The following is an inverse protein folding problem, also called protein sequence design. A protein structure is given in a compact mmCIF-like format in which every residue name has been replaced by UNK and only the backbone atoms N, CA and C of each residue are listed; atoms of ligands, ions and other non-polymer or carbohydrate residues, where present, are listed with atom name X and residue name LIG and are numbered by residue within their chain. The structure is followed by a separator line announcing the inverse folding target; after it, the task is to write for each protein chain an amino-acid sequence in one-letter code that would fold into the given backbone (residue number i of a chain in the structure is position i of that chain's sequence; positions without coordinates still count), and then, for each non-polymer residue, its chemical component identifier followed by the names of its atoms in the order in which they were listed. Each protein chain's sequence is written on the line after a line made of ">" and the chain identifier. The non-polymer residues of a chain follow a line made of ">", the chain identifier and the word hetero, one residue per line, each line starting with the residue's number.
data_IF_244757332741
#
_entry.id   IF_244757332741
#
_cell.length_a   1.000
_cell.length_b   1.000
_cell.length_c   1.000
_cell.angle_alpha   90.00
_cell.angle_beta   90.00
_cell.angle_gamma   90.00
#
_symmetry.space_group_name_H-M   'P 1'
#
loop_
_entity.id
_entity.type
_entity.pdbx_description
1 polymer ?
#
# COMPACT_ATOMS: atom_id res chain seq x y z
N UNK A 1 -32.51 37.68 -31.48
CA UNK A 1 -32.09 36.50 -31.69
C UNK A 1 -30.55 36.08 -31.37
N UNK A 2 -30.20 35.55 -30.54
CA UNK A 2 -29.80 34.32 -30.53
C UNK A 2 -28.09 33.67 -31.19
N UNK A 3 -27.07 33.63 -30.51
CA UNK A 3 -25.95 32.37 -30.35
C UNK A 3 -25.34 32.82 -29.96
N UNK A 4 -25.59 32.32 -28.77
CA UNK A 4 -24.25 31.76 -27.34
C UNK A 4 -23.50 30.97 -28.30
N UNK A 5 -22.40 30.58 -28.47
CA UNK A 5 -20.81 29.91 -28.66
C UNK A 5 -20.45 29.46 -27.37
N UNK A 6 -21.09 28.43 -27.14
CA UNK A 6 -20.46 27.58 -25.99
C UNK A 6 -18.91 27.74 -26.07
N UNK A 7 -17.98 28.10 -25.26
CA UNK A 7 -16.80 27.58 -24.85
C UNK A 7 -16.35 26.52 -24.50
N UNK A 8 -16.63 25.18 -25.02
CA UNK A 8 -16.34 24.00 -23.81
C UNK A 8 -14.83 23.95 -22.74
N UNK A 9 -15.18 24.71 -21.51
CA UNK A 9 -13.77 23.80 -20.81
C UNK A 9 -13.65 22.41 -20.69
N UNK A 10 -12.55 21.91 -21.11
CA UNK A 10 -12.05 20.80 -21.07
C UNK A 10 -11.97 20.51 -20.33
N UNK A 11 -12.07 19.91 -19.00
CA UNK A 11 -11.67 19.58 -17.67
C UNK A 11 -10.46 18.63 -17.54
N UNK A 12 -9.44 19.36 -17.37
CA UNK A 12 -7.80 19.20 -17.47
C UNK A 12 -7.84 18.06 -15.79
N UNK A 13 -8.64 16.65 -16.49
CA UNK A 13 -8.01 15.50 -14.91
C UNK A 13 -8.05 14.71 -15.74
N UNK A 14 -6.87 14.49 -16.36
CA UNK A 14 -6.20 13.75 -17.37
C UNK A 14 -4.44 13.84 -16.95
N UNK A 15 -4.04 14.51 -16.54
CA UNK A 15 -2.35 14.72 -16.14
C UNK A 15 -2.41 14.60 -15.04
N UNK A 16 -3.44 14.58 -13.62
CA UNK A 16 -3.14 14.26 -12.33
C UNK A 16 -2.82 12.29 -12.48
N UNK A 17 -3.12 11.59 -13.41
CA UNK A 17 -3.28 10.68 -12.97
C UNK A 17 -1.74 9.74 -13.81
N UNK A 18 -1.29 10.77 -14.88
CA UNK A 18 -0.29 10.20 -15.58
C UNK A 18 1.27 11.12 -14.65
N UNK A 19 1.29 11.45 -13.91
CA UNK A 19 2.13 12.47 -12.94
C UNK A 19 2.56 11.43 -11.57
N UNK A 20 1.88 10.79 -11.47
CA UNK A 20 1.50 9.33 -10.57
C UNK A 20 2.98 8.73 -10.89
N UNK A 21 4.19 8.83 -9.82
CA UNK A 21 4.87 7.95 -10.14
C UNK A 21 4.74 5.98 -10.40
N UNK A 22 3.46 5.62 -9.68
CA UNK A 22 2.97 4.71 -9.88
C UNK A 22 2.10 4.17 -11.78
N UNK A 23 1.56 4.99 -12.19
CA UNK A 23 0.76 5.05 -13.31
C UNK A 23 1.53 5.16 -14.67
N UNK A 24 2.85 5.26 -14.35
CA UNK A 24 3.41 5.26 -15.99
C UNK A 24 3.01 3.81 -16.71
N UNK A 25 2.32 3.27 -17.83
CA UNK A 25 0.87 2.81 -18.37
C UNK A 25 1.97 3.10 -19.27
N UNK A 26 3.17 2.49 -19.59
CA UNK A 26 4.33 2.71 -20.70
C UNK A 26 3.51 2.42 -22.24
N UNK A 27 2.85 2.90 -22.73
CA UNK A 27 2.91 3.08 -24.25
C UNK A 27 3.78 2.47 -25.26
N UNK A 28 3.81 1.34 -25.43
CA UNK A 28 4.91 0.01 -26.12
C UNK A 28 5.19 0.94 -27.52
N UNK A 29 5.67 1.77 -28.13
CA UNK A 29 6.07 1.66 -29.48
C UNK A 29 6.85 0.70 -29.73
N UNK A 30 6.31 -0.25 -31.03
CA UNK A 30 6.30 -1.54 -31.62
C UNK A 30 7.91 -1.57 -32.15
N UNK A 31 8.55 -1.13 -31.99
CA UNK A 31 10.02 -1.21 -32.98
C UNK A 31 11.32 -1.14 -32.63
N UNK A 32 12.08 -2.26 -32.30
CA UNK A 32 13.52 -2.39 -31.94
C UNK A 32 13.79 -2.10 -30.37
N UNK A 33 13.39 -2.08 -29.65
CA UNK A 33 13.93 -2.02 -28.01
C UNK A 33 13.49 -2.97 -27.31
N UNK A 34 13.34 -4.23 -27.63
CA UNK A 34 13.00 -5.68 -26.93
C UNK A 34 14.00 -5.80 -25.82
N UNK A 35 15.58 -5.56 -25.54
CA UNK A 35 16.05 -5.94 -24.57
C UNK A 35 16.05 -4.41 -23.66
N UNK A 36 15.50 -3.21 -23.84
CA UNK A 36 15.65 -2.17 -23.12
C UNK A 36 14.36 -2.62 -22.10
N UNK A 37 13.05 -2.85 -22.95
CA UNK A 37 11.79 -3.01 -22.05
C UNK A 37 12.12 -4.02 -21.46
N UNK A 38 12.93 -5.26 -21.16
CA UNK A 38 12.72 -5.84 -20.52
C UNK A 38 13.98 -5.92 -19.76
N UNK A 39 14.78 -5.28 -19.32
CA UNK A 39 15.66 -5.14 -18.37
C UNK A 39 14.86 -3.72 -17.58
N UNK A 40 14.51 -2.75 -18.05
CA UNK A 40 13.11 -2.03 -17.31
C UNK A 40 12.23 -2.30 -16.42
N UNK A 41 11.58 -3.32 -17.16
CA UNK A 41 10.36 -3.87 -17.04
C UNK A 41 10.94 -5.06 -15.36
N UNK A 42 11.73 -5.19 -15.70
CA UNK A 42 12.43 -6.41 -14.18
C UNK A 42 13.38 -5.79 -13.66
N UNK A 43 13.54 -4.73 -13.71
CA UNK A 43 13.98 -3.66 -12.56
C UNK A 43 12.75 -2.69 -11.80
N UNK A 44 11.80 -2.43 -12.37
CA UNK A 44 10.39 -1.72 -11.50
C UNK A 44 9.99 -2.42 -11.54
N UNK A 45 9.95 -4.50 -11.33
CA UNK A 45 9.51 -5.40 -10.71
C UNK A 45 9.94 -5.76 -9.41
N UNK A 46 11.78 -5.67 -9.76
CA UNK A 46 12.54 -5.98 -8.27
C UNK A 46 12.24 -4.72 -7.46
N UNK A 47 12.06 -3.50 -7.87
CA UNK A 47 11.91 -2.37 -6.92
C UNK A 47 10.48 -2.54 -6.26
N UNK A 48 9.70 -2.66 -7.25
CA UNK A 48 8.12 -3.02 -6.09
C UNK A 48 8.33 -4.45 -5.36
N UNK A 49 8.54 -5.23 -5.89
CA UNK A 49 8.85 -6.32 -4.56
C UNK A 49 9.42 -6.28 -3.24
N UNK A 50 10.94 -5.37 -3.46
CA UNK A 50 11.54 -4.61 -2.36
C UNK A 50 10.38 -4.09 -1.41
N UNK A 51 10.04 -2.84 -2.35
CA UNK A 51 9.14 -2.04 -1.27
C UNK A 51 8.17 -2.89 -0.78
N UNK A 52 7.40 -4.14 -1.32
CA UNK A 52 6.23 -5.09 -0.75
C UNK A 52 6.94 -5.42 0.72
N UNK A 53 7.96 -5.71 0.67
CA UNK A 53 9.13 -6.35 1.85
C UNK A 53 9.65 -5.64 2.49
N UNK A 54 9.11 -4.22 2.59
CA UNK A 54 9.75 -3.32 3.46
C UNK A 54 9.28 -2.97 4.88
N UNK A 55 7.88 -3.17 5.04
CA UNK A 55 7.37 -3.56 6.06
C UNK A 55 6.73 -4.71 6.51
N UNK A 56 7.28 -5.91 6.89
CA UNK A 56 6.34 -6.85 6.95
C UNK A 56 6.56 -7.32 8.63
N UNK A 57 5.24 -7.93 8.95
CA UNK A 57 4.99 -7.85 10.58
C UNK A 57 4.02 -8.79 11.01
N UNK A 58 4.92 -10.08 11.66
CA UNK A 58 4.32 -11.34 12.35
C UNK A 58 3.30 -11.03 13.48
N UNK A 59 2.01 -11.44 13.49
CA UNK A 59 1.68 -10.98 14.62
C UNK A 59 0.17 -12.22 14.48
N UNK A 60 0.00 -12.81 16.27
CA UNK A 60 0.26 -13.91 16.54
C UNK A 60 -1.22 -13.36 17.84
N UNK A 61 -1.97 -13.33 17.07
CA UNK A 61 -4.00 -13.43 17.97
C UNK A 61 -4.58 -14.58 18.18
N UNK A 62 -5.72 -14.29 19.30
CA UNK A 62 -6.99 -15.12 19.49
C UNK A 62 -7.59 -15.59 17.98
N UNK A 63 -8.06 -16.70 17.93
CA UNK A 63 -8.18 -16.91 16.49
C UNK A 63 -9.73 -16.60 16.05
N UNK A 64 -9.92 -16.17 14.75
CA UNK A 64 -11.03 -15.69 14.22
C UNK A 64 -11.21 -16.75 13.12
N UNK A 65 -12.02 -17.72 12.79
CA UNK A 65 -12.01 -18.16 11.51
C UNK A 65 -12.44 -17.42 10.30
N UNK A 66 -13.33 -16.42 10.52
CA UNK A 66 -13.49 -15.42 9.46
C UNK A 66 -12.50 -14.67 8.12
N UNK A 67 -11.44 -14.60 8.61
CA UNK A 67 -10.20 -13.97 8.46
C UNK A 67 -9.58 -14.84 7.14
N UNK A 68 -9.10 -14.08 6.30
CA UNK A 68 -8.41 -14.71 5.10
C UNK A 68 -7.34 -13.47 4.70
N UNK A 69 -6.83 -14.46 3.31
CA UNK A 69 -5.62 -14.09 3.09
C UNK A 69 -6.20 -12.91 2.47
N UNK A 70 -5.55 -11.56 1.73
CA UNK A 70 -5.88 -10.69 0.98
C UNK A 70 -7.06 -9.69 1.99
N UNK A 71 -7.07 -9.90 3.01
CA UNK A 71 -7.83 -9.04 3.87
C UNK A 71 -6.83 -7.68 4.39
N UNK A 72 -7.42 -6.40 4.59
CA UNK A 72 -7.10 -5.23 4.56
C UNK A 72 -7.40 -5.59 6.46
N UNK A 73 -6.47 -4.73 7.44
CA UNK A 73 -6.31 -4.56 8.27
C UNK A 73 -5.46 -3.15 8.99
N UNK A 74 -6.45 -2.61 10.17
CA UNK A 74 -5.68 -1.47 10.69
C UNK A 74 -5.11 -1.81 11.74
N UNK A 75 -3.71 -1.19 12.07
CA UNK A 75 -2.70 -1.84 13.04
C UNK A 75 -2.22 -0.31 13.96
N UNK A 76 -2.70 -0.65 14.85
CA UNK A 76 -2.22 0.80 16.12
C UNK A 76 -1.74 0.47 17.32
N UNK A 77 -0.43 0.77 16.77
CA UNK A 77 0.57 0.00 18.31
C UNK A 77 1.24 1.81 18.91
N UNK A 78 1.17 1.07 20.45
CA UNK A 78 1.56 2.52 20.89
C UNK A 78 3.25 2.68 21.00
N UNK A 79 3.38 3.94 21.01
CA UNK A 79 4.80 4.37 20.68
C UNK A 79 5.84 3.69 22.33
N UNK A 80 6.61 3.11 21.90
CA UNK A 80 7.73 2.85 22.53
C UNK A 80 8.98 3.94 23.59
N UNK A 81 7.72 5.27 23.54
CA UNK A 81 8.81 6.47 24.06
C UNK A 81 8.25 6.56 25.36
N UNK A 82 9.11 6.79 26.27
CA UNK A 82 8.67 7.35 27.65
C UNK A 82 7.60 8.67 27.70
N UNK A 83 6.82 8.33 28.73
CA UNK A 83 5.06 9.20 28.81
C UNK A 83 5.63 9.91 29.91
N UNK A 84 5.61 11.55 29.45
CA UNK A 84 5.89 12.40 30.85
C UNK A 84 4.34 13.04 31.21
N UNK A 85 3.15 12.77 30.19
CA UNK A 85 1.77 13.47 30.74
C UNK A 85 0.85 12.53 30.28
N UNK A 86 0.83 11.03 30.53
CA UNK A 86 0.18 10.36 30.69
C UNK A 86 -0.61 10.15 29.39
N UNK A 87 -0.62 10.57 27.93
CA UNK A 87 -1.05 10.20 26.51
C UNK A 87 -0.22 9.70 26.11
N UNK A 88 -0.31 8.33 25.64
CA UNK A 88 0.33 7.33 24.61
C UNK A 88 0.27 7.70 23.46
N UNK A 89 1.62 8.79 22.42
CA UNK A 89 1.72 8.62 20.98
C UNK A 89 1.50 7.49 20.17
N UNK A 90 0.84 7.47 19.44
CA UNK A 90 0.92 5.87 18.70
C UNK A 90 1.70 6.37 17.65
N UNK A 91 2.66 5.00 17.30
CA UNK A 91 3.54 5.21 16.35
C UNK A 91 3.32 5.20 15.08
N UNK A 92 3.66 6.26 14.54
CA UNK A 92 3.35 7.02 13.03
C UNK A 92 4.05 6.21 12.16
N UNK A 93 5.63 5.69 12.29
CA UNK A 93 5.94 4.33 11.46
C UNK A 93 5.43 2.60 11.10
N UNK A 94 4.77 2.40 12.07
CA UNK A 94 4.05 1.32 12.39
C UNK A 94 2.25 1.57 11.95
N UNK A 95 2.07 2.18 12.51
CA UNK A 95 0.36 2.58 12.57
C UNK A 95 -0.03 2.88 11.03
N UNK A 96 -1.01 2.25 10.59
CA UNK A 96 -2.03 2.41 9.42
C UNK A 96 -2.37 1.02 8.83
N UNK A 97 -2.58 1.01 7.81
CA UNK A 97 -3.52 -0.24 6.74
C UNK A 97 -2.27 -1.03 6.26
N UNK A 98 -2.90 -2.22 6.73
CA UNK A 98 -1.75 -3.38 6.85
C UNK A 98 -2.73 -4.50 5.80
N UNK A 99 -2.05 -5.21 4.49
CA UNK A 99 -2.71 -6.34 3.58
C UNK A 99 -1.91 -7.65 4.18
N UNK A 100 -2.95 -8.47 4.90
CA UNK A 100 -2.80 -9.84 5.49
C UNK A 100 -2.08 -10.90 4.08
N UNK A 101 -0.49 -11.18 3.98
CA UNK A 101 -0.37 -12.23 2.48
C UNK A 101 0.15 -13.46 3.05
N UNK A 102 -0.06 -14.03 4.55
CA UNK A 102 -0.16 -15.36 4.83
C UNK A 102 -1.03 -15.28 5.81
N UNK A 103 -1.19 -15.97 6.24
CA UNK A 103 -2.57 -17.10 7.23
C UNK A 103 -2.61 -17.86 7.76
N UNK A 104 -2.00 -18.02 8.87
CA UNK A 104 -2.13 -20.05 9.74
C UNK A 104 -3.25 -20.03 11.08
N UNK A 105 -4.34 -20.97 10.63
CA UNK A 105 -4.86 -20.91 11.72
C UNK A 105 -4.43 -22.36 12.70
N UNK A 106 -3.88 -22.15 13.88
CA UNK A 106 -3.68 -23.26 14.98
C UNK A 106 -4.96 -23.64 15.56
N UNK A 107 -6.05 -24.51 15.39
CA UNK A 107 -6.83 -25.10 16.34
C UNK A 107 -6.48 -26.35 17.20
N UNK A 108 -6.81 -25.87 18.55
CA UNK A 108 -6.17 -27.05 19.73
C UNK A 108 -7.56 -26.86 20.18
N UNK A 109 -8.04 -28.08 21.16
CA UNK A 109 -8.95 -27.97 21.77
C UNK A 109 -9.20 -27.06 22.61
N UNK A 110 -8.61 -26.78 23.58
CA UNK A 110 -8.55 -25.56 24.52
C UNK A 110 -8.23 -24.12 24.05
N UNK A 111 -7.68 -24.00 22.52
CA UNK A 111 -7.24 -22.60 21.94
C UNK A 111 -7.52 -22.60 20.71
N UNK A 112 -7.93 -21.56 19.75
CA UNK A 112 -8.02 -21.13 18.60
C UNK A 112 -7.06 -19.84 18.94
N UNK A 113 -6.05 -20.36 17.90
CA UNK A 113 -4.78 -19.16 17.35
C UNK A 113 -4.50 -18.58 16.31
N UNK A 114 -4.21 -18.02 16.05
CA UNK A 114 -4.34 -17.32 14.29
C UNK A 114 -2.67 -16.71 14.22
N UNK A 115 -2.11 -16.92 13.56
CA UNK A 115 -0.53 -16.02 13.00
C UNK A 115 -0.84 -15.80 11.50
N UNK A 116 -0.58 -13.92 11.63
CA UNK A 116 -0.87 -13.29 10.51
C UNK A 116 0.71 -13.30 10.02
N UNK A 117 0.96 -13.43 8.71
CA UNK A 117 1.83 -12.18 8.13
C UNK A 117 1.23 -10.80 7.24
N UNK A 118 1.65 -10.06 7.71
CA UNK A 118 1.21 -8.52 7.36
C UNK A 118 1.87 -7.77 6.55
N UNK A 119 1.86 -7.40 5.44
CA UNK A 119 3.19 -5.92 4.76
C UNK A 119 1.83 -4.90 4.90
N UNK A 120 2.53 -3.54 5.18
CA UNK A 120 2.17 -2.17 5.28
C UNK A 120 1.95 -1.89 3.75
N UNK A 121 0.74 -1.21 3.06
CA UNK A 121 0.02 -0.69 1.57
C UNK A 121 0.64 0.87 1.74
N UNK A 122 0.82 1.88 2.64
CA UNK A 122 1.64 2.58 2.61
C UNK A 122 1.77 3.90 3.91
N UNK A 123 2.49 4.29 3.66
CA UNK A 123 3.01 5.59 4.67
C UNK A 123 1.69 6.78 4.94
N UNK A 124 1.53 6.87 6.32
CA UNK A 124 0.38 7.39 6.53
C UNK A 124 0.55 9.00 6.19
N UNK A 125 2.15 9.47 6.03
CA UNK A 125 2.04 11.41 5.66
C UNK A 125 2.27 11.19 4.18
N UNK A 126 2.08 12.37 3.41
CA UNK A 126 2.48 12.54 1.99
C UNK A 126 3.78 13.08 2.41
N UNK A 127 4.93 12.97 0.98
CA UNK A 127 5.93 12.60 1.21
C UNK A 127 6.39 14.59 1.17
N UNK A 128 7.46 14.94 1.77
CA UNK A 128 7.70 16.62 1.86
C UNK A 128 7.36 16.62 -0.22
N UNK A 129 6.70 18.22 -0.10
CA UNK A 129 6.35 18.56 -1.24
C UNK A 129 7.97 19.42 -1.65
N UNK A 130 8.75 18.71 -2.42
CA UNK A 130 10.05 19.78 -2.55
C UNK A 130 9.62 21.41 -3.08
#
# INVERSE_FOLDING_TARGET
>A
MSGQGSSMMVHETADELTTSPLSKQTLVSRFDDSNVYYEKTLQNRISQMQQLNNIKLNITISGDTTRKVGDVLDLELPSVETHVDGTVPMDKLYNGRYLVTALRHKIDSASHLMVMEVVKDSYFSSLPTE
#
